data_IF_280318174608
#
_entry.id   IF_280318174608
#
_cell.length_a   1.000
_cell.length_b   1.000
_cell.length_c   1.000
_cell.angle_alpha   90.00
_cell.angle_beta   90.00
_cell.angle_gamma   90.00
#
_symmetry.space_group_name_H-M   'P 1'
#
loop_
_entity.id
_entity.type
_entity.pdbx_description
1 polymer ?
#
# COMPACT_ATOMS: atom_id res chain seq x y z
N UNK A 1 -35.10 -12.69 13.62
CA UNK A 1 -34.22 -11.88 12.28
C UNK A 1 -33.03 -12.46 12.17
N UNK A 2 -32.50 -13.33 10.67
CA UNK A 2 -31.73 -13.75 10.46
C UNK A 2 -30.44 -12.38 9.90
N UNK A 3 -29.66 -12.02 10.42
CA UNK A 3 -28.12 -11.22 10.00
C UNK A 3 -27.90 -12.44 8.51
N UNK A 4 -27.46 -11.75 7.69
CA UNK A 4 -26.89 -11.83 6.71
C UNK A 4 -25.30 -11.61 6.97
N UNK A 5 -24.25 -12.29 7.37
CA UNK A 5 -22.60 -11.90 7.12
C UNK A 5 -22.18 -12.16 5.68
N UNK A 6 -21.49 -10.60 5.65
CA UNK A 6 -20.28 -10.51 4.71
C UNK A 6 -19.16 -11.87 4.31
N UNK A 7 -19.90 -12.67 4.90
CA UNK A 7 -18.38 -13.81 4.57
C UNK A 7 -18.85 -14.64 3.74
N UNK A 8 -18.61 -14.27 2.74
CA UNK A 8 -18.37 -14.59 1.48
C UNK A 8 -16.87 -15.32 1.14
N UNK A 9 -16.60 -16.21 1.20
CA UNK A 9 -15.78 -17.08 0.64
C UNK A 9 -14.01 -17.17 1.04
N UNK A 10 -13.56 -15.70 1.80
CA UNK A 10 -12.31 -16.22 2.38
C UNK A 10 -11.84 -16.80 3.42
N UNK A 11 -11.62 -18.57 3.08
CA UNK A 11 -11.18 -19.36 4.13
C UNK A 11 -9.86 -18.74 5.00
N UNK A 12 -11.01 -18.68 6.50
CA UNK A 12 -10.06 -18.45 7.90
C UNK A 12 -10.79 -17.73 8.81
N UNK A 13 -12.24 -17.67 8.43
CA UNK A 13 -13.06 -17.07 9.93
C UNK A 13 -14.31 -17.92 10.51
N UNK A 14 -14.01 -18.45 11.88
CA UNK A 14 -15.04 -18.82 12.38
C UNK A 14 -16.05 -18.27 12.82
N UNK A 15 -17.41 -18.70 12.32
CA UNK A 15 -18.28 -18.20 12.75
C UNK A 15 -18.38 -17.33 14.39
N UNK A 16 -18.40 -16.61 14.24
CA UNK A 16 -18.42 -15.91 15.93
C UNK A 16 -19.85 -16.27 16.02
N UNK A 17 -20.66 -16.49 17.32
CA UNK A 17 -21.77 -16.61 17.82
C UNK A 17 -22.00 -14.60 17.84
N UNK A 18 -23.01 -14.07 17.32
CA UNK A 18 -23.46 -12.61 17.16
C UNK A 18 -23.87 -12.22 18.27
N UNK A 19 -23.53 -11.45 19.18
CA UNK A 19 -24.19 -10.58 20.36
C UNK A 19 -24.97 -9.71 19.58
N UNK A 20 -25.28 -8.89 20.27
CA UNK A 20 -26.86 -7.86 20.06
C UNK A 20 -25.84 -6.86 19.18
N UNK A 21 -26.45 -6.34 18.60
CA UNK A 21 -25.91 -5.10 16.86
C UNK A 21 -26.83 -4.12 17.29
N UNK A 22 -25.27 -3.10 16.50
CA UNK A 22 -26.40 -1.97 16.42
C UNK A 22 -25.96 -1.40 15.33
N UNK A 23 -26.97 -0.35 14.88
CA UNK A 23 -27.06 0.34 13.29
C UNK A 23 -25.76 1.29 13.48
N UNK A 24 -25.16 1.43 12.11
CA UNK A 24 -23.91 2.47 11.74
C UNK A 24 -25.12 3.68 11.64
N UNK A 25 -24.62 4.55 11.93
CA UNK A 25 -25.47 5.32 12.02
C UNK A 25 -24.64 6.88 12.55
N UNK A 26 -24.23 8.09 11.70
CA UNK A 26 -24.71 8.44 10.08
C UNK A 26 -24.24 7.38 9.14
N UNK A 27 -24.85 6.75 8.35
CA UNK A 27 -24.31 6.17 6.96
C UNK A 27 -23.41 7.31 6.72
N UNK A 28 -21.81 6.55 6.27
CA UNK A 28 -20.78 7.24 5.94
C UNK A 28 -20.87 7.88 4.93
N UNK A 29 -19.89 8.76 4.71
CA UNK A 29 -20.82 10.02 3.71
C UNK A 29 -19.21 10.33 2.50
N UNK A 30 -18.70 9.35 2.16
CA UNK A 30 -17.62 9.83 1.08
C UNK A 30 -17.78 10.53 0.05
N UNK A 31 -17.17 11.23 -1.20
CA UNK A 31 -17.64 11.42 -2.36
C UNK A 31 -17.53 10.16 -3.41
N UNK A 32 -17.23 9.31 -3.15
CA UNK A 32 -17.19 7.81 -4.37
C UNK A 32 -17.63 6.31 -3.27
N UNK A 33 -18.57 5.78 -3.53
CA UNK A 33 -19.12 4.52 -3.51
C UNK A 33 -18.76 3.62 -4.20
N UNK A 34 -17.75 2.78 -3.66
CA UNK A 34 -17.51 1.91 -4.78
C UNK A 34 -17.87 -0.05 -3.97
N UNK A 35 -18.56 -0.77 -4.51
CA UNK A 35 -19.02 -1.89 -4.26
C UNK A 35 -18.35 -3.06 -4.73
N UNK A 36 -17.95 -3.67 -4.36
CA UNK A 36 -17.19 -5.49 -5.30
C UNK A 36 -18.15 -5.72 -6.44
N UNK A 37 -17.87 -6.89 -7.05
CA UNK A 37 -18.83 -7.47 -8.48
C UNK A 37 -20.25 -7.93 -7.72
N UNK A 38 -21.03 -7.81 -7.94
CA UNK A 38 -22.56 -8.33 -8.11
C UNK A 38 -22.34 -9.74 -7.28
N UNK A 39 -23.20 -9.75 -5.83
CA UNK A 39 -23.11 -11.00 -5.27
C UNK A 39 -24.52 -10.53 -4.21
N UNK A 40 -25.10 -11.43 -3.84
CA UNK A 40 -26.59 -11.30 -2.87
C UNK A 40 -25.86 -10.28 -1.81
N UNK A 41 -24.93 -10.55 -0.80
CA UNK A 41 -24.82 -9.35 0.16
C UNK A 41 -23.94 -8.70 -0.41
N UNK A 42 -23.28 -8.39 -1.59
CA UNK A 42 -22.46 -6.90 -1.80
C UNK A 42 -23.80 -5.94 -2.71
N UNK A 43 -25.07 -6.57 -3.46
CA UNK A 43 -26.17 -5.99 -3.77
C UNK A 43 -27.38 -5.59 -2.83
N UNK A 44 -26.76 -5.94 -1.38
CA UNK A 44 -27.86 -5.75 -0.40
C UNK A 44 -26.78 -4.38 -0.20
N UNK A 45 -25.42 -4.54 0.10
CA UNK A 45 -25.24 -3.63 0.43
C UNK A 45 -25.50 -2.41 -0.62
N UNK A 46 -25.05 -2.64 -1.99
CA UNK A 46 -25.23 -1.20 -2.77
C UNK A 46 -26.31 -0.86 -2.50
N UNK A 47 -27.53 -1.29 -2.02
CA UNK A 47 -29.04 -1.21 -1.71
C UNK A 47 -28.88 0.08 -0.87
N UNK A 48 -28.48 -0.22 0.31
CA UNK A 48 -28.37 0.78 1.37
C UNK A 48 -27.79 1.88 0.99
N UNK A 49 -26.84 1.57 0.80
CA UNK A 49 -26.01 3.27 -0.17
C UNK A 49 -27.06 4.19 -0.58
N UNK A 50 -27.48 3.41 -1.69
CA UNK A 50 -28.75 3.78 -2.69
C UNK A 50 -29.92 4.28 -2.35
N UNK A 51 -30.16 3.78 -1.65
CA UNK A 51 -31.79 3.93 0.01
C UNK A 51 -31.12 5.24 0.42
N UNK A 52 -30.33 5.67 0.72
CA UNK A 52 -29.60 7.03 1.44
C UNK A 52 -28.64 7.96 0.25
N UNK A 53 -29.24 7.53 -0.94
CA UNK A 53 -29.46 8.94 -1.48
C UNK A 53 -27.98 8.98 -2.45
N UNK A 54 -26.91 7.79 -2.20
CA UNK A 54 -25.62 7.55 -2.72
C UNK A 54 -25.83 6.83 -4.45
N UNK A 55 -25.07 7.17 -5.13
CA UNK A 55 -24.66 6.77 -6.58
C UNK A 55 -23.86 5.79 -6.03
N UNK A 56 -23.96 4.68 -6.14
CA UNK A 56 -22.70 3.51 -6.05
C UNK A 56 -22.43 3.11 -7.42
N UNK A 57 -21.17 2.92 -7.39
CA UNK A 57 -20.45 2.03 -8.81
C UNK A 57 -19.80 0.86 -8.62
N UNK A 58 -20.35 -0.38 -8.94
CA UNK A 58 -19.97 -1.47 -9.04
C UNK A 58 -18.25 -1.54 -9.33
N UNK A 59 -17.26 -2.55 -8.75
CA UNK A 59 -15.86 -2.71 -9.50
C UNK A 59 -15.35 -4.58 -9.47
N UNK A 60 -15.06 -4.34 -10.46
CA UNK A 60 -14.35 -5.55 -11.32
C UNK A 60 -13.21 -6.11 -10.34
N UNK A 61 -12.22 -5.20 -10.66
CA UNK A 61 -10.75 -5.46 -10.07
C UNK A 61 -10.27 -4.16 -9.85
N UNK A 62 -9.14 -4.52 -9.31
CA UNK A 62 -8.03 -3.07 -8.58
C UNK A 62 -7.67 -2.32 -9.53
N UNK A 63 -7.55 -2.19 -10.84
CA UNK A 63 -7.40 -1.32 -11.53
C UNK A 63 -8.53 -0.53 -11.99
N UNK A 64 -9.61 -1.12 -12.09
CA UNK A 64 -11.12 -0.66 -11.72
C UNK A 64 -11.23 0.43 -11.19
N UNK A 65 -11.13 0.25 -9.81
CA UNK A 65 -11.47 0.93 -8.46
C UNK A 65 -9.62 1.81 -8.59
N UNK A 66 -9.06 2.25 -9.21
CA UNK A 66 -8.21 3.06 -9.81
C UNK A 66 -8.58 4.03 -10.70
N UNK A 67 -9.10 3.24 -11.57
CA UNK A 67 -9.55 4.17 -12.66
C UNK A 67 -11.04 5.27 -12.08
N UNK A 68 -11.73 4.65 -11.58
CA UNK A 68 -13.01 5.31 -11.01
C UNK A 68 -12.36 6.42 -9.53
N UNK A 69 -11.78 6.11 -9.22
CA UNK A 69 -11.11 6.90 -8.14
C UNK A 69 -10.24 8.24 -8.80
N UNK A 70 -9.67 8.42 -9.98
CA UNK A 70 -9.08 8.82 -10.74
C UNK A 70 -10.49 9.99 -11.39
N UNK A 71 -11.07 9.38 -12.21
CA UNK A 71 -11.83 10.46 -13.06
C UNK A 71 -13.00 10.78 -11.78
N UNK A 72 -13.49 10.05 -10.92
CA UNK A 72 -14.06 11.07 -9.71
C UNK A 72 -13.40 12.43 -9.05
N UNK A 73 -11.99 11.61 -8.67
CA UNK A 73 -11.23 13.15 -8.09
C UNK A 73 -11.17 13.88 -9.46
N UNK A 74 -10.80 13.74 -10.78
CA UNK A 74 -10.89 14.75 -11.60
C UNK A 74 -12.08 15.26 -12.06
N UNK A 75 -12.96 14.68 -11.59
CA UNK A 75 -14.38 15.37 -11.94
C UNK A 75 -14.41 16.79 -11.04
N UNK A 76 -14.42 16.66 -9.82
CA UNK A 76 -13.91 17.42 -8.78
C UNK A 76 -13.43 18.21 -8.62
N UNK A 77 -12.23 18.31 -9.34
CA UNK A 77 -10.85 19.09 -9.59
C UNK A 77 -10.37 18.85 -7.65
N UNK A 78 -10.44 17.94 -6.91
CA UNK A 78 -10.06 17.52 -5.38
C UNK A 78 -9.45 16.34 -5.53
N UNK A 79 -8.46 16.13 -4.21
CA UNK A 79 -8.66 14.65 -3.58
C UNK A 79 -10.08 14.23 -2.92
N UNK A 80 -10.75 13.00 -2.69
CA UNK A 80 -11.86 12.31 -2.44
C UNK A 80 -11.63 11.50 -1.04
N UNK A 81 -12.66 11.46 -0.60
CA UNK A 81 -13.35 10.49 0.48
C UNK A 81 -13.61 8.94 -0.42
N UNK A 82 -13.37 8.08 -0.41
CA UNK A 82 -14.05 6.72 -1.02
C UNK A 82 -14.03 5.89 -0.17
N UNK A 83 -15.59 5.28 0.48
CA UNK A 83 -16.06 4.00 0.33
C UNK A 83 -15.89 3.18 0.02
N UNK A 84 -15.24 1.98 0.31
CA UNK A 84 -14.72 0.73 -0.30
C UNK A 84 -15.61 -0.31 0.30
N UNK A 85 -16.47 -0.74 -0.39
CA UNK A 85 -17.38 -2.56 -0.06
C UNK A 85 -16.95 -3.40 -0.51
N UNK A 86 -16.80 -4.56 0.49
CA UNK A 86 -16.17 -5.65 0.13
C UNK A 86 -16.09 -6.98 0.99
N UNK A 87 -16.29 -8.36 0.35
CA UNK A 87 -15.66 -8.88 1.84
C UNK A 87 -14.47 -9.03 2.51
N UNK A 88 -14.57 -8.61 3.85
CA UNK A 88 -13.41 -8.48 4.47
C UNK A 88 -13.22 -9.58 5.29
N UNK A 89 -11.80 -9.86 5.78
CA UNK A 89 -10.64 -10.33 7.00
C UNK A 89 -9.58 -9.54 7.64
N UNK A 90 -9.56 -9.84 9.12
CA UNK A 90 -7.91 -8.88 9.01
C UNK A 90 -7.56 -8.47 8.27
N UNK A 91 -6.96 -7.14 8.07
CA UNK A 91 -5.38 -6.81 7.01
C UNK A 91 -6.23 -7.02 5.90
N UNK A 92 -7.23 -7.65 5.00
CA UNK A 92 -7.61 -8.01 3.67
C UNK A 92 -9.05 -7.53 3.42
N UNK A 93 -9.53 -6.79 2.42
CA UNK A 93 -10.86 -6.59 1.68
C UNK A 93 -10.87 -7.24 0.14
N UNK A 94 -11.98 -7.68 -0.28
CA UNK A 94 -12.15 -8.15 -1.66
C UNK A 94 -12.94 -6.54 -2.57
N UNK A 95 -12.36 -7.07 -3.71
CA UNK A 95 -12.38 -5.63 -4.07
C UNK A 95 -12.84 -5.90 -5.71
N UNK A 96 -13.65 -7.28 -5.68
CA UNK A 96 -13.60 -8.02 -7.35
C UNK A 96 -13.83 -9.21 -7.68
N UNK A 97 -14.03 -9.73 -8.32
CA UNK A 97 -14.37 -11.05 -8.76
C UNK A 97 -13.21 -12.06 -8.77
N UNK A 98 -12.90 -12.26 -7.64
CA UNK A 98 -12.13 -13.39 -7.54
C UNK A 98 -10.81 -13.47 -6.18
N UNK A 99 -10.21 -14.77 -6.26
CA UNK A 99 -9.23 -15.25 -5.02
C UNK A 99 -8.06 -14.64 -5.10
N UNK A 100 -7.63 -14.04 -6.56
CA UNK A 100 -5.91 -13.30 -6.69
C UNK A 100 -5.70 -12.08 -6.23
N UNK A 101 -4.50 -11.27 -6.24
CA UNK A 101 -4.09 -10.12 -5.96
C UNK A 101 -4.53 -9.53 -6.49
N UNK A 102 -5.30 -9.44 -7.84
CA UNK A 102 -6.02 -8.38 -8.94
C UNK A 102 -7.41 -8.28 -8.29
N UNK A 103 -8.32 -8.88 -7.24
CA UNK A 103 -9.44 -9.16 -7.07
C UNK A 103 -9.73 -8.80 -5.68
N UNK A 104 -8.20 -8.96 -4.78
CA UNK A 104 -7.97 -8.56 -3.06
C UNK A 104 -7.14 -7.61 -2.95
N UNK A 105 -7.37 -6.73 -1.61
CA UNK A 105 -6.54 -5.87 -1.41
C UNK A 105 -5.97 -7.02 -0.18
N UNK A 106 -4.71 -6.70 0.28
CA UNK A 106 -4.09 -7.39 1.65
C UNK A 106 -3.00 -6.67 1.81
N UNK A 107 -2.39 -7.30 2.84
CA UNK A 107 -0.96 -6.42 3.52
C UNK A 107 0.14 -6.78 2.17
N UNK A 108 0.29 -7.35 1.72
CA UNK A 108 1.25 -7.60 0.35
C UNK A 108 1.45 -6.81 -0.64
N UNK A 109 -0.10 -6.38 -1.11
CA UNK A 109 -0.01 -5.58 -2.12
C UNK A 109 -0.85 -4.03 -2.02
N UNK A 110 -1.11 -4.15 -0.23
CA UNK A 110 -1.70 -2.59 -0.23
C UNK A 110 -0.63 -1.46 -0.33
N UNK A 111 0.58 -1.68 -0.21
CA UNK A 111 1.59 -0.18 -0.55
C UNK A 111 1.11 0.01 -2.16
N UNK A 112 1.29 -1.04 -2.89
CA UNK A 112 0.96 -0.78 -4.67
C UNK A 112 -0.30 -0.17 -5.23
N UNK A 113 -1.38 -0.69 -4.07
CA UNK A 113 -2.71 -0.17 -4.60
C UNK A 113 -2.47 1.11 -3.33
N UNK A 114 -2.18 1.97 -2.87
CA UNK A 114 -2.21 3.35 -2.08
C UNK A 114 -1.39 4.14 -3.09
N UNK A 115 -0.50 3.94 -4.19
CA UNK A 115 0.52 4.53 -4.75
C UNK A 115 -0.19 5.21 -6.17
N UNK A 116 -1.16 4.05 -6.50
CA UNK A 116 -1.78 4.31 -7.10
C UNK A 116 -3.04 5.18 -7.13
N UNK A 117 -3.60 5.25 -6.14
CA UNK A 117 -4.10 6.23 -5.21
C UNK A 117 -4.03 7.42 -4.98
N UNK A 118 -3.09 7.69 -4.66
CA UNK A 118 -1.89 8.47 -3.78
C UNK A 118 -2.77 9.77 -3.62
N UNK A 119 -2.66 10.28 -5.77
CA UNK A 119 -2.60 11.91 -6.00
C UNK A 119 -4.53 12.19 -5.86
N UNK A 120 -5.24 10.79 -5.88
CA UNK A 120 -6.33 11.24 -6.33
C UNK A 120 -6.91 10.89 -5.03
N UNK A 121 -6.45 10.51 -3.65
CA UNK A 121 -7.06 10.27 -2.12
C UNK A 121 -6.87 10.77 -1.13
N UNK A 122 -7.75 11.41 0.17
CA UNK A 122 -7.14 12.13 0.89
C UNK A 122 -7.41 11.00 1.83
N UNK A 123 -8.67 10.24 2.24
CA UNK A 123 -9.35 9.47 2.97
C UNK A 123 -9.83 8.43 2.54
N UNK A 124 -10.00 7.17 2.71
CA UNK A 124 -10.48 5.80 2.25
C UNK A 124 -10.84 5.28 3.49
N UNK A 125 -12.78 4.70 3.49
CA UNK A 125 -12.86 3.79 4.56
C UNK A 125 -12.93 2.35 3.77
N UNK A 126 -12.89 1.45 4.16
CA UNK A 126 -13.42 0.02 4.11
C UNK A 126 -14.47 -0.75 5.16
N UNK A 127 -15.62 -0.85 3.75
CA UNK A 127 -16.84 -1.09 4.52
C UNK A 127 -16.67 -2.68 4.63
N UNK A 128 -16.38 -3.93 5.37
CA UNK A 128 -16.08 -5.24 5.55
C UNK A 128 -15.65 -5.45 6.87
N UNK A 129 -16.12 -7.35 6.70
CA UNK A 129 -16.03 -8.00 7.69
C UNK A 129 -14.04 -7.65 8.28
N UNK A 130 -14.53 -6.85 9.17
CA UNK A 130 -12.97 -7.44 10.29
C UNK A 130 -11.71 -6.97 9.85
N UNK A 131 -12.20 -5.64 9.06
CA UNK A 131 -10.67 -5.32 8.10
C UNK A 131 -9.49 -4.40 9.08
N UNK A 132 -10.16 -3.96 10.01
CA UNK A 132 -9.67 -2.96 10.87
C UNK A 132 -9.22 -4.19 12.14
N UNK A 133 -9.30 -4.88 12.03
CA UNK A 133 -9.36 -6.48 13.44
C UNK A 133 -7.15 -6.72 13.63
N UNK A 134 -7.57 -6.85 14.74
CA UNK A 134 -6.00 -7.32 14.95
C UNK A 134 -4.95 -6.51 14.69
N UNK A 135 -3.75 -7.02 14.62
CA UNK A 135 -2.46 -6.37 13.98
C UNK A 135 -2.46 -5.80 12.45
N UNK A 136 -2.89 -7.12 11.82
CA UNK A 136 -2.54 -7.27 10.47
C UNK A 136 -3.71 -5.89 9.73
N UNK A 137 -4.76 -6.05 10.78
CA UNK A 137 -5.71 -4.98 10.11
C UNK A 137 -5.10 -3.70 10.53
N UNK A 138 -4.68 -3.17 11.50
CA UNK A 138 -3.78 -1.86 12.31
C UNK A 138 -2.91 -1.55 10.84
N UNK A 139 -1.78 -2.74 10.28
CA UNK A 139 -1.05 -2.36 10.13
C UNK A 139 -1.11 -2.08 8.08
N UNK A 140 -2.72 -2.84 8.03
CA UNK A 140 -3.46 -2.51 6.71
C UNK A 140 -3.52 -0.93 6.74
N UNK A 141 -4.37 -0.69 7.18
CA UNK A 141 -4.50 0.40 7.39
C UNK A 141 -3.21 1.78 7.42
N UNK A 142 -2.76 1.35 7.97
CA UNK A 142 -1.52 2.24 8.02
C UNK A 142 -0.94 2.40 6.53
N UNK A 143 -0.43 1.53 6.11
CA UNK A 143 -0.12 1.39 4.79
C UNK A 143 -1.04 2.29 4.14
N UNK A 144 -2.65 2.16 4.13
CA UNK A 144 -3.22 2.86 3.31
C UNK A 144 -3.40 4.68 3.61
N UNK A 145 -2.95 4.80 5.40
CA UNK A 145 -3.19 6.14 5.71
C UNK A 145 -1.73 6.73 4.96
N UNK A 146 -0.42 6.04 5.48
CA UNK A 146 1.06 6.77 4.91
C UNK A 146 1.21 7.54 4.28
N UNK A 147 0.12 7.57 2.53
CA UNK A 147 0.44 8.90 1.85
C UNK A 147 -1.15 9.77 1.65
N UNK A 148 -1.87 8.59 1.66
CA UNK A 148 -2.81 9.62 1.74
C UNK A 148 -3.71 10.10 2.66
N UNK A 149 -3.09 10.08 3.67
CA UNK A 149 -3.17 10.44 5.19
C UNK A 149 -4.54 10.21 6.45
N UNK A 150 -5.20 9.63 5.78
CA UNK A 150 -6.59 8.88 6.57
C UNK A 150 -7.07 7.32 5.95
N UNK A 151 -7.19 6.39 7.26
CA UNK A 151 -7.88 5.21 6.37
C UNK A 151 -8.48 4.83 7.12
N UNK A 152 -9.96 4.19 7.50
CA UNK A 152 -10.62 3.56 8.73
C UNK A 152 -11.22 2.26 8.19
N UNK A 153 -11.61 1.68 8.90
CA UNK A 153 -12.15 0.42 9.17
C UNK A 153 -12.59 -0.11 10.08
N UNK A 154 -13.63 -1.10 10.09
CA UNK A 154 -14.27 -1.74 11.43
C UNK A 154 -13.43 -2.70 11.73
N UNK A 155 -13.23 -3.26 13.01
CA UNK A 155 -13.02 -4.43 13.72
C UNK A 155 -13.25 -5.52 14.10
N UNK A 156 -14.52 -5.91 13.55
CA UNK A 156 -15.45 -6.72 13.56
C UNK A 156 -16.28 -6.99 12.49
N UNK A 157 -17.44 -7.85 12.31
CA UNK A 157 -18.01 -7.91 11.14
C UNK A 157 -19.28 -7.05 10.65
N UNK A 158 -18.92 -6.40 9.63
CA UNK A 158 -20.45 -5.68 8.99
C UNK A 158 -21.25 -6.33 8.47
N UNK A 159 -22.52 -6.47 8.92
CA UNK A 159 -23.44 -7.24 8.29
C UNK A 159 -24.58 -6.00 7.38
N UNK A 160 -25.27 -6.64 7.22
CA UNK A 160 -26.58 -5.76 5.88
C UNK A 160 -27.65 -6.63 6.86
N UNK A 161 -28.32 -5.91 7.53
CA UNK A 161 -29.73 -6.62 7.35
C UNK A 161 -31.01 -5.56 6.71
N UNK A 162 -31.36 -7.17 5.84
CA UNK A 162 -32.66 -6.86 5.04
C UNK A 162 -32.48 -5.73 3.80
N UNK A 163 -31.24 -5.01 3.43
CA UNK A 163 -31.17 -4.38 2.36
C UNK A 163 -31.24 -2.77 3.47
N UNK A 164 -31.43 -2.81 4.64
CA UNK A 164 -32.31 -1.63 5.17
C UNK A 164 -31.14 -0.62 5.55
N UNK A 165 -29.96 -1.12 6.23
CA UNK A 165 -29.22 -0.54 7.04
C UNK A 165 -27.85 -1.64 7.32
N UNK A 166 -26.73 -1.12 7.73
CA UNK A 166 -25.33 -1.67 8.30
C UNK A 166 -25.37 -2.11 9.41
N UNK A 167 -24.90 -2.96 9.95
CA UNK A 167 -24.76 -2.98 11.38
C UNK A 167 -23.63 -3.64 12.17
N UNK A 168 -22.95 -3.53 12.88
CA UNK A 168 -22.19 -4.06 13.64
C UNK A 168 -22.04 -4.52 15.14
N UNK A 169 -21.34 -5.72 15.49
CA UNK A 169 -21.30 -6.11 16.66
C UNK A 169 -21.57 -4.48 17.94
N UNK A 170 -22.36 -4.61 19.12
CA UNK A 170 -22.17 -3.72 19.75
C UNK A 170 -20.76 -3.16 20.75
N UNK A 171 -19.95 -4.59 20.60
CA UNK A 171 -18.46 -4.10 21.16
C UNK A 171 -17.48 -3.82 20.02
N UNK A 172 -18.01 -3.56 18.73
CA UNK A 172 -17.00 -2.95 17.23
C UNK A 172 -16.91 -1.39 17.62
N UNK A 173 -15.38 -1.37 17.39
CA UNK A 173 -14.65 -0.58 17.07
C UNK A 173 -14.57 0.34 15.66
N UNK A 174 -14.38 1.35 15.23
CA UNK A 174 -13.81 1.76 13.71
C UNK A 174 -12.39 2.39 14.28
N UNK A 175 -11.41 1.53 13.59
CA UNK A 175 -10.08 1.84 13.55
C UNK A 175 -9.63 2.35 12.59
N UNK A 176 -9.39 3.55 13.42
CA UNK A 176 -9.18 4.77 11.90
C UNK A 176 -7.22 5.46 12.30
N UNK A 177 -6.60 5.39 11.44
CA UNK A 177 -5.26 5.66 11.52
C UNK A 177 -5.46 7.39 10.48
N UNK A 178 -4.53 8.29 10.95
CA UNK A 178 -4.42 9.45 10.77
C UNK A 178 -3.47 10.17 10.53
N UNK A 179 -2.80 10.49 9.47
CA UNK A 179 -1.48 11.00 8.88
C UNK A 179 -1.26 12.40 8.80
N UNK A 180 -1.37 13.49 10.46
CA UNK A 180 -1.66 14.62 9.95
C UNK A 180 -0.07 15.80 9.38
N UNK A 181 1.35 15.09 9.49
CA UNK A 181 2.57 15.03 8.93
C UNK A 181 2.73 13.90 7.67
N UNK A 182 2.38 14.35 6.84
CA UNK A 182 2.46 13.78 5.70
C UNK A 182 4.13 14.40 5.73
N UNK A 183 4.41 12.98 6.09
CA UNK A 183 5.84 12.90 5.47
C UNK A 183 6.02 12.77 3.72
N UNK A 184 6.06 13.08 2.97
CA UNK A 184 6.36 12.07 1.55
C UNK A 184 6.93 11.33 1.78
N UNK A 185 6.54 10.16 1.95
CA UNK A 185 7.14 8.83 1.82
C UNK A 185 8.15 8.67 0.56
N UNK A 186 9.38 9.17 1.14
CA UNK A 186 10.95 9.40 0.57
C UNK A 186 11.10 7.90 1.16
N UNK A 187 11.00 7.04 -0.15
CA UNK A 187 11.72 5.85 -0.30
C UNK A 187 12.77 5.97 -0.42
N UNK A 188 13.37 6.01 1.55
CA UNK A 188 14.83 5.19 1.36
C UNK A 188 15.40 4.10 0.68
N UNK A 189 16.26 4.37 -0.63
CA UNK A 189 16.77 3.10 -0.93
C UNK A 189 18.24 3.11 -0.48
N UNK A 190 18.48 2.66 0.11
CA UNK A 190 19.65 2.35 1.14
C UNK A 190 21.19 2.06 0.11
N UNK A 191 21.96 2.63 -0.42
CA UNK A 191 23.29 2.67 -1.10
C UNK A 191 25.00 2.58 -0.58
N UNK A 192 25.38 1.62 -1.17
CA UNK A 192 27.12 1.60 -0.70
C UNK A 192 27.86 2.08 -2.34
N UNK A 193 28.38 2.83 -1.42
CA UNK A 193 29.20 3.40 -3.31
C UNK A 193 30.65 2.91 -2.98
N UNK A 194 31.22 2.39 -3.87
CA UNK A 194 32.97 2.14 -3.47
C UNK A 194 33.14 2.54 -5.21
N UNK A 195 34.55 3.37 -5.07
CA UNK A 195 35.06 4.38 -5.65
C UNK A 195 36.54 4.02 -5.77
N UNK A 196 36.29 3.90 -7.02
CA UNK A 196 37.94 3.15 -7.68
C UNK A 196 39.23 3.83 -8.02
N UNK A 197 40.22 3.07 -7.94
CA UNK A 197 41.15 4.00 -8.48
C UNK A 197 41.26 5.25 -7.33
N UNK A 198 42.22 6.55 -7.91
CA UNK A 198 42.11 7.93 -7.44
C UNK A 198 40.86 8.82 -8.11
N UNK A 199 39.85 8.05 -7.63
CA UNK A 199 38.26 9.30 -7.81
C UNK A 199 38.25 9.63 -6.66
N UNK A 200 38.31 11.20 -6.22
CA UNK A 200 38.15 11.45 -5.42
C UNK A 200 36.85 11.54 -4.40
N UNK A 201 36.58 11.42 -3.32
CA UNK A 201 35.68 10.40 -3.11
C UNK A 201 34.73 11.84 -2.52
N UNK A 202 35.16 12.82 -2.63
CA UNK A 202 34.02 14.07 -2.22
C UNK A 202 33.40 14.55 -3.42
N UNK A 203 33.64 14.29 -4.63
CA UNK A 203 32.70 13.60 -5.60
C UNK A 203 31.51 13.46 -5.65
N UNK A 204 31.59 12.62 -5.08
CA UNK A 204 30.45 11.64 -4.72
C UNK A 204 29.22 12.23 -4.29
N UNK A 205 29.12 13.16 -3.26
CA UNK A 205 28.27 13.78 -2.57
C UNK A 205 28.04 14.73 -3.68
N UNK A 206 28.44 15.37 -4.45
CA UNK A 206 27.83 16.42 -5.96
C UNK A 206 26.83 14.89 -6.47
N UNK A 207 27.64 14.13 -6.82
CA UNK A 207 26.43 12.85 -8.02
C UNK A 207 25.20 12.63 -6.81
N UNK A 208 25.31 12.34 -6.03
CA UNK A 208 24.24 11.82 -5.21
C UNK A 208 23.25 12.90 -4.88
N UNK A 209 23.68 14.22 -4.91
CA UNK A 209 23.00 15.07 -4.55
C UNK A 209 22.19 15.17 -5.89
N UNK A 210 22.69 15.65 -6.86
CA UNK A 210 22.04 15.10 -8.83
C UNK A 210 20.77 14.37 -8.64
N UNK A 211 21.68 13.05 -8.67
CA UNK A 211 20.77 11.64 -8.24
C UNK A 211 19.41 12.11 -7.18
N UNK A 212 19.62 12.25 -6.53
CA UNK A 212 18.41 13.02 -5.40
C UNK A 212 17.26 13.88 -5.55
N UNK A 213 18.13 14.50 -6.17
CA UNK A 213 17.43 15.92 -7.06
C UNK A 213 16.09 15.39 -7.97
N UNK A 214 17.19 14.43 -9.42
CA UNK A 214 16.45 13.58 -9.92
C UNK A 214 15.01 12.93 -9.53
N UNK A 215 15.30 11.94 -8.80
CA UNK A 215 14.48 11.04 -7.70
C UNK A 215 13.29 11.53 -7.01
N UNK A 216 13.67 12.80 -6.73
CA UNK A 216 12.30 13.66 -5.65
C UNK A 216 11.32 13.75 -6.40
N UNK A 217 11.31 13.63 -7.99
CA UNK A 217 9.92 13.74 -8.27
C UNK A 217 9.12 11.94 -8.70
N UNK A 218 9.84 11.09 -8.10
CA UNK A 218 9.55 9.91 -8.04
C UNK A 218 9.43 9.17 -6.39
N UNK A 219 9.48 10.46 -5.33
CA UNK A 219 9.10 10.38 -4.13
C UNK A 219 10.65 9.11 -3.30
N UNK A 220 11.67 9.02 -4.37
CA UNK A 220 12.78 8.33 -4.25
C UNK A 220 14.24 9.06 -3.40
N UNK A 221 14.71 8.30 -2.44
CA UNK A 221 15.59 9.25 -2.40
C UNK A 221 16.91 7.80 -1.81
N UNK A 222 18.11 7.82 -2.25
CA UNK A 222 19.26 7.44 -2.17
C UNK A 222 19.94 7.44 -0.67
N UNK A 223 19.92 6.99 0.14
CA UNK A 223 20.65 6.94 1.19
C UNK A 223 21.83 6.39 1.73
N UNK A 224 22.79 7.17 1.17
CA UNK A 224 24.25 6.51 1.07
C UNK A 224 24.44 5.91 2.74
N UNK A 225 24.96 4.41 2.57
CA UNK A 225 25.27 3.81 3.79
C UNK A 225 26.92 3.71 4.32
N UNK A 226 27.22 3.84 3.08
CA UNK A 226 28.81 3.83 2.96
C UNK A 226 29.78 4.39 1.56
N UNK A 227 30.56 4.66 1.80
CA UNK A 227 31.53 5.25 0.62
C UNK A 227 32.68 4.64 0.98
N UNK A 228 33.09 3.55 0.25
CA UNK A 228 34.24 2.61 0.25
C UNK A 228 35.41 3.52 -0.92
N UNK A 229 36.40 3.60 -0.13
CA UNK A 229 37.84 4.72 -1.42
C UNK A 229 38.90 3.96 -1.47
N UNK A 230 39.43 4.07 -3.18
CA UNK A 230 40.47 2.83 -3.22
C UNK A 230 40.14 1.43 -3.42
N UNK A 231 38.68 1.32 -4.11
CA UNK A 231 38.36 0.08 -3.75
C UNK A 231 39.47 -0.30 -5.10
N UNK A 232 40.44 -1.31 -5.22
CA UNK A 232 40.86 -2.30 -6.27
C UNK A 232 39.87 -2.93 -7.00
N UNK A 233 39.75 -2.92 -8.31
CA UNK A 233 38.96 -3.19 -9.16
C UNK A 233 40.13 -3.89 -10.31
N UNK A 234 40.38 -5.23 -10.57
CA UNK A 234 40.73 -5.00 -11.98
C UNK A 234 42.37 -5.02 -12.22
N UNK A 235 42.70 -5.11 -12.71
CA UNK A 235 44.26 -5.25 -13.39
C UNK A 235 45.18 -3.89 -12.81
N UNK A 236 44.69 -3.12 -12.25
CA UNK A 236 45.19 -1.96 -11.87
C UNK A 236 45.27 -0.60 -12.26
N UNK A 237 44.57 -0.59 -13.94
CA UNK A 237 44.64 0.34 -14.43
C UNK A 237 43.38 0.68 -13.97
N UNK A 238 43.12 2.35 -13.59
CA UNK A 238 42.05 3.52 -13.18
C UNK A 238 40.64 3.08 -14.03
N UNK A 239 40.32 2.41 -14.84
CA UNK A 239 39.80 2.31 -16.02
C UNK A 239 38.93 0.42 -16.00
N UNK A 240 38.00 0.58 -15.74
CA UNK A 240 36.92 -0.50 -15.96
C UNK A 240 36.78 -0.86 -17.43
N UNK A 241 36.72 -1.92 -17.45
CA UNK A 241 36.35 -2.73 -19.02
C UNK A 241 35.24 -3.22 -18.44
N UNK A 242 34.10 -3.84 -19.05
CA UNK A 242 32.66 -4.56 -19.76
C UNK A 242 32.64 -5.49 -18.61
N UNK A 243 33.85 -6.59 -18.89
CA UNK A 243 33.83 -7.31 -18.06
C UNK A 243 34.09 -7.48 -16.52
N UNK A 244 34.94 -6.30 -15.70
CA UNK A 244 35.06 -5.96 -14.60
C UNK A 244 33.88 -5.23 -14.12
N UNK A 245 33.00 -4.48 -14.99
CA UNK A 245 31.75 -3.92 -14.42
C UNK A 245 31.03 -5.07 -14.29
N UNK A 246 30.34 -6.18 -15.02
CA UNK A 246 29.81 -7.08 -14.75
C UNK A 246 30.15 -7.94 -13.67
N UNK A 247 31.50 -7.90 -13.78
CA UNK A 247 32.04 -9.06 -12.34
C UNK A 247 31.76 -7.87 -10.69
N UNK A 248 32.04 -6.63 -11.07
CA UNK A 248 31.39 -5.97 -9.99
C UNK A 248 30.22 -6.24 -9.86
N UNK A 249 29.19 -5.69 -11.06
CA UNK A 249 27.71 -5.57 -10.55
C UNK A 249 27.54 -7.33 -9.92
N UNK A 250 28.09 -8.09 -10.25
CA UNK A 250 27.65 -9.65 -9.61
C UNK A 250 28.23 -9.67 -7.94
N UNK A 251 29.39 -9.32 -7.98
CA UNK A 251 30.33 -9.12 -6.35
C UNK A 251 29.44 -8.01 -5.95
N UNK A 252 28.29 -7.19 -6.40
CA UNK A 252 27.68 -6.45 -5.76
C UNK A 252 26.64 -6.72 -5.26
N UNK A 253 26.07 -7.61 -6.29
CA UNK A 253 24.81 -8.23 -5.82
C UNK A 253 24.43 -8.87 -4.60
N UNK A 254 26.05 -10.04 -4.17
CA UNK A 254 26.21 -10.97 -3.32
C UNK A 254 26.79 -10.02 -2.36
N UNK A 255 27.68 -8.77 -2.39
CA UNK A 255 27.41 -8.28 -0.83
C UNK A 255 26.63 -7.64 -0.42
N UNK A 256 25.40 -7.18 -0.90
CA UNK A 256 24.14 -6.41 -0.96
C UNK A 256 23.41 -7.35 -0.33
N UNK A 257 23.41 -9.30 -0.73
CA UNK A 257 22.72 -9.42 -0.02
C UNK A 257 22.94 -10.19 1.62
N UNK A 258 24.27 -9.80 1.97
CA UNK A 258 24.94 -9.89 2.90
C UNK A 258 24.37 -8.62 4.13
N UNK A 259 24.76 -7.56 3.47
CA UNK A 259 24.09 -6.36 4.37
C UNK A 259 22.50 -6.13 4.22
N UNK A 260 21.62 -6.46 4.12
CA UNK A 260 20.66 -6.30 3.36
C UNK A 260 19.53 -7.48 4.64
N UNK A 261 19.72 -8.70 5.01
CA UNK A 261 19.05 -9.31 5.85
C UNK A 261 19.40 -8.82 6.94
N UNK A 262 17.93 -8.79 8.04
CA UNK A 262 18.16 -8.83 9.24
C UNK A 262 19.03 -9.93 9.97
N UNK A 263 19.49 -10.38 11.32
CA UNK A 263 20.25 -11.29 12.15
C UNK A 263 19.20 -12.61 12.33
N UNK A 264 18.04 -12.00 11.41
CA UNK A 264 16.58 -13.77 11.11
C UNK A 264 16.71 -13.84 9.76
N UNK A 265 17.60 -13.24 9.27
CA UNK A 265 17.52 -13.52 7.74
C UNK A 265 16.14 -13.36 7.15
N UNK A 266 15.64 -12.23 7.38
CA UNK A 266 14.39 -11.70 6.96
C UNK A 266 14.76 -10.35 5.60
N UNK A 267 13.86 -10.14 4.53
CA UNK A 267 13.80 -8.98 3.77
C UNK A 267 13.73 -7.89 4.63
N UNK A 268 14.31 -6.73 3.88
CA UNK A 268 14.23 -5.21 4.70
C UNK A 268 13.82 -4.10 3.22
N UNK A 269 13.92 -4.90 2.09
CA UNK A 269 13.83 -3.80 0.77
C UNK A 269 14.78 -3.44 -0.14
N UNK A 270 14.56 -3.80 -1.23
CA UNK A 270 15.10 -3.14 -2.57
C UNK A 270 16.39 -2.36 -2.44
N UNK A 271 17.74 -2.88 -1.90
CA UNK A 271 18.97 -1.43 -2.43
C UNK A 271 19.35 -1.70 -3.40
N UNK A 272 20.57 -0.57 -3.43
CA UNK A 272 21.25 -0.77 -4.85
C UNK A 272 22.86 -0.64 -4.63
N UNK A 273 23.79 -1.19 -5.24
CA UNK A 273 25.52 -0.72 -4.87
C UNK A 273 25.92 0.16 -6.44
N UNK A 274 26.19 0.90 -6.28
CA UNK A 274 26.79 1.65 -7.05
C UNK A 274 28.57 1.55 -7.65
N UNK A 275 28.64 1.37 -8.14
CA UNK A 275 30.59 1.32 -8.94
C UNK A 275 30.93 2.96 -9.63
N UNK A 276 31.44 3.75 -9.11
CA UNK A 276 32.25 5.21 -9.53
C UNK A 276 33.60 5.17 -9.92
N UNK A 277 33.72 4.61 -11.21
CA UNK A 277 35.35 4.46 -11.55
C UNK A 277 35.92 6.01 -12.23
N UNK A 278 37.02 6.35 -12.53
CA UNK A 278 37.16 7.31 -13.13
C UNK A 278 37.41 7.03 -14.23
N UNK A 279 36.75 7.00 -15.16
CA UNK A 279 36.63 7.76 -16.92
C UNK A 279 35.66 7.32 -17.57
N UNK A 280 34.95 8.40 -17.85
CA UNK A 280 33.48 9.01 -18.73
C UNK A 280 32.98 10.06 -17.80
#
# INVERSE_FOLDING_TARGET
TYAVYAQAWLKGSKAGKSGASKKIDPVPNGDLFLVEKPDAVMDKSAKVWQDNGRTVERVENKQDIVNKIKAKSQALGRKIHVELDGHGNEGQISIGAGNDTEHILTLRNAAEFQKSIDTYVDHITFQGCSVGAGKDGKRFLQIMADSIGKAGAWDADVAVINSDYFTVPVSAKFVEIVVNDKKEIQYNVPVVINCVGNTDPNVVDGLIKGANNKLKGANIRLNVKQVNKNVNVGDGNDVLNIDEICGLEGKAKQELAKVIKDKKGKWTGKGLKKYVANNC
#
